data_IF_447926219525
#
_entry.id   IF_447926219525
#
_cell.length_a   1.000
_cell.length_b   1.000
_cell.length_c   1.000
_cell.angle_alpha   90.00
_cell.angle_beta   90.00
_cell.angle_gamma   90.00
#
_symmetry.space_group_name_H-M   'P 1'
#
loop_
_entity.id
_entity.type
_entity.pdbx_description
1 polymer ?
#
# COMPACT_ATOMS: atom_id res chain seq x y z
N UNK A 1 14.02 1.55 20.40
CA UNK A 1 14.82 0.39 19.83
C UNK A 1 13.79 0.51 18.30
N UNK A 2 13.20 1.44 17.51
CA UNK A 2 13.03 1.39 16.63
C UNK A 2 12.85 -0.03 15.80
N UNK A 3 11.44 -0.21 15.49
CA UNK A 3 11.00 -1.84 14.58
C UNK A 3 11.91 -1.18 13.47
N UNK A 4 12.65 -2.08 13.05
CA UNK A 4 13.16 -2.29 11.50
C UNK A 4 12.14 -2.17 10.39
N UNK A 5 11.97 -1.30 9.94
CA UNK A 5 11.40 -0.73 8.92
C UNK A 5 12.46 -1.04 7.64
N UNK A 6 11.54 -2.08 6.54
CA UNK A 6 12.40 -2.18 5.82
C UNK A 6 11.89 -1.69 4.77
N UNK A 7 12.78 -1.37 3.72
CA UNK A 7 12.52 -0.39 2.88
C UNK A 7 12.58 -1.48 1.24
N UNK A 8 10.96 -1.63 0.03
CA UNK A 8 11.17 -2.65 -0.37
C UNK A 8 10.74 -1.71 -1.53
N UNK A 9 11.90 -1.08 -2.95
CA UNK A 9 11.40 -0.92 -4.30
C UNK A 9 10.56 -1.77 -5.17
N UNK A 10 9.93 -1.17 -5.34
CA UNK A 10 8.62 -1.62 -6.69
C UNK A 10 8.24 -0.80 -7.76
N UNK A 11 8.60 -1.32 -9.12
CA UNK A 11 7.96 -0.94 -10.20
C UNK A 11 6.58 -1.12 -10.34
N UNK A 12 5.68 -0.07 -10.49
CA UNK A 12 4.53 0.27 -10.68
C UNK A 12 3.82 0.82 -12.22
N UNK A 13 2.48 0.05 -12.79
CA UNK A 13 2.42 0.43 -13.96
C UNK A 13 1.99 2.16 -13.64
N UNK A 14 2.17 2.80 -15.16
CA UNK A 14 1.94 4.72 -14.86
C UNK A 14 0.80 4.90 -14.43
N UNK A 15 0.04 3.82 -14.74
CA UNK A 15 -1.74 4.30 -14.37
C UNK A 15 -2.10 4.24 -13.25
N UNK A 16 -1.27 2.78 -12.65
CA UNK A 16 -1.52 2.74 -10.61
C UNK A 16 -1.03 3.71 -10.49
N UNK A 17 0.30 4.43 -11.09
CA UNK A 17 1.01 5.26 -9.92
C UNK A 17 -0.40 6.72 -9.99
N UNK A 18 -0.80 6.56 -11.32
CA UNK A 18 -2.01 8.31 -11.42
C UNK A 18 -2.91 8.22 -10.30
N UNK A 19 -3.55 6.82 -10.39
CA UNK A 19 -4.53 6.63 -9.44
C UNK A 19 -3.91 6.79 -7.64
N UNK A 20 -2.53 6.48 -7.54
CA UNK A 20 -2.57 6.61 -6.28
C UNK A 20 -1.97 8.03 -5.96
N UNK A 21 -1.83 8.64 -7.14
CA UNK A 21 -1.65 10.39 -6.81
C UNK A 21 -3.01 11.30 -6.64
N UNK A 22 -4.28 10.54 -7.17
CA UNK A 22 -5.19 11.36 -7.14
C UNK A 22 -5.97 10.76 -5.65
N UNK A 23 -5.45 9.70 -5.03
CA UNK A 23 -6.39 9.58 -4.08
C UNK A 23 -5.37 10.36 -2.94
N UNK A 24 -3.89 10.49 -3.34
CA UNK A 24 -3.16 11.56 -2.04
C UNK A 24 -4.01 13.32 -2.34
N UNK A 25 -3.98 13.39 -3.70
CA UNK A 25 -4.40 15.14 -3.80
C UNK A 25 -5.92 15.60 -3.62
N UNK A 26 -6.48 14.36 -3.56
CA UNK A 26 -7.82 14.03 -2.59
C UNK A 26 -8.15 14.08 -1.20
N UNK A 27 -6.51 13.99 -0.55
CA UNK A 27 -6.52 14.01 0.93
C UNK A 27 -7.12 12.71 1.49
N UNK A 28 -6.86 11.25 1.00
CA UNK A 28 -7.31 10.36 1.04
C UNK A 28 -5.91 9.36 1.78
N UNK A 29 -5.28 9.77 1.80
CA UNK A 29 -4.21 9.67 2.45
C UNK A 29 -2.84 10.86 2.21
N UNK A 30 -1.87 10.57 3.31
CA UNK A 30 -1.17 11.38 3.08
C UNK A 30 0.28 11.70 2.10
N UNK A 31 0.43 10.08 1.52
CA UNK A 31 1.48 10.36 0.66
C UNK A 31 1.47 8.48 0.15
N UNK A 32 1.73 8.50 -1.01
CA UNK A 32 1.44 7.28 -2.15
C UNK A 32 2.39 6.07 -1.31
N UNK A 33 3.13 6.35 -0.18
CA UNK A 33 4.03 4.95 0.47
C UNK A 33 2.84 4.78 1.52
N UNK A 34 2.03 6.30 1.97
CA UNK A 34 0.97 5.60 2.90
C UNK A 34 -0.29 4.41 2.56
N UNK A 35 -0.68 5.08 1.11
CA UNK A 35 -1.17 3.90 0.43
C UNK A 35 -1.11 2.72 -0.13
N UNK A 36 -0.09 2.49 -0.61
CA UNK A 36 0.74 1.23 -0.76
C UNK A 36 1.02 0.82 0.31
N UNK A 37 1.35 1.24 1.52
CA UNK A 37 1.39 0.13 2.84
C UNK A 37 -0.47 -0.25 3.13
N UNK A 38 -1.28 0.65 2.89
CA UNK A 38 -2.62 0.44 2.90
C UNK A 38 -3.02 -0.78 2.44
N UNK A 39 -2.74 -0.95 1.04
CA UNK A 39 -3.27 -1.84 0.14
C UNK A 39 -2.08 -2.85 0.71
N UNK A 40 -1.10 -3.07 0.88
CA UNK A 40 -0.18 -4.14 1.31
C UNK A 40 -0.95 -5.01 2.56
N UNK A 41 -1.38 -4.31 3.47
CA UNK A 41 -1.71 -4.87 4.48
C UNK A 41 -3.53 -5.41 4.46
N UNK A 42 -4.14 -4.60 3.22
CA UNK A 42 -5.83 -5.76 2.73
C UNK A 42 -5.00 -6.88 2.22
N UNK A 43 -4.27 -7.07 1.04
CA UNK A 43 -3.58 -8.03 0.75
C UNK A 43 -3.04 -9.24 1.78
N UNK A 44 -2.42 -9.05 2.49
CA UNK A 44 -2.12 -10.04 3.69
C UNK A 44 -3.22 -10.10 4.46
N UNK A 45 -4.14 -9.19 4.77
CA UNK A 45 -5.03 -9.78 5.95
C UNK A 45 -6.23 -10.39 5.08
N UNK A 46 -6.34 -10.80 3.66
CA UNK A 46 -7.26 -11.43 2.85
C UNK A 46 -6.76 -12.69 2.55
N UNK A 47 -5.82 -12.75 2.20
CA UNK A 47 -5.14 -14.16 2.05
C UNK A 47 -5.22 -14.88 3.70
N UNK A 48 -4.94 -14.13 4.51
CA UNK A 48 -4.91 -15.01 5.93
C UNK A 48 -6.39 -15.33 6.31
N UNK A 49 -7.23 -14.30 5.66
CA UNK A 49 -8.44 -15.40 5.95
C UNK A 49 -9.15 -16.34 4.73
N UNK A 50 -8.81 -16.45 3.96
CA UNK A 50 -8.66 -17.63 2.68
C UNK A 50 -7.74 -18.51 3.28
N UNK A 51 -6.64 -19.06 3.77
CA UNK A 51 -6.18 -19.82 4.35
C UNK A 51 -6.82 -20.43 6.14
N UNK A 52 -8.04 -19.52 6.47
CA UNK A 52 -8.28 -20.20 7.44
C UNK A 52 -9.81 -20.33 7.41
N UNK A 53 -10.50 -20.41 6.07
CA UNK A 53 -11.67 -20.96 5.77
C UNK A 53 -11.60 -22.43 4.73
#
# INVERSE_FOLDING_TARGET
MGRDRESVPVLLPPELVHELDALVEQGMFSSRSEALRYGARLVVREERRSRHN
#
